data_IF_448860565606
#
_entry.id   IF_448860565606
#
_cell.length_a   1.000
_cell.length_b   1.000
_cell.length_c   1.000
_cell.angle_alpha   90.00
_cell.angle_beta   90.00
_cell.angle_gamma   90.00
#
_symmetry.space_group_name_H-M   'P 1'
#
loop_
_entity.id
_entity.type
_entity.pdbx_description
1 polymer ?
#
# COMPACT_ATOMS: atom_id res chain seq x y z
N UNK A 1 -4.15 59.96 -14.19
CA UNK A 1 -4.70 59.04 -15.11
C UNK A 1 -3.65 57.85 -14.95
N UNK A 2 -3.99 56.71 -14.61
CA UNK A 2 -2.82 55.85 -14.36
C UNK A 2 -2.20 54.74 -16.06
N UNK A 3 -0.76 54.92 -15.84
CA UNK A 3 -0.04 53.50 -16.92
C UNK A 3 1.06 53.47 -16.37
N UNK A 4 0.78 52.27 -15.32
CA UNK A 4 1.87 51.68 -14.61
C UNK A 4 3.11 50.79 -15.64
N UNK A 5 4.14 50.81 -15.30
CA UNK A 5 5.08 50.16 -15.58
C UNK A 5 4.75 48.46 -15.71
N UNK A 6 5.31 47.87 -16.45
CA UNK A 6 5.94 46.34 -16.44
C UNK A 6 7.16 45.97 -17.11
N UNK A 7 8.22 46.12 -16.40
CA UNK A 7 9.72 45.54 -16.99
C UNK A 7 9.38 44.02 -17.33
N UNK A 8 9.44 43.14 -17.69
CA UNK A 8 9.43 41.84 -17.77
C UNK A 8 11.27 41.32 -17.40
N UNK A 9 10.94 40.57 -16.19
CA UNK A 9 12.00 39.72 -15.16
C UNK A 9 12.10 38.58 -15.83
N UNK A 10 13.63 37.93 -16.37
CA UNK A 10 14.22 36.80 -16.88
C UNK A 10 13.91 35.53 -15.79
N UNK A 11 12.47 34.79 -15.34
CA UNK A 11 12.50 34.08 -14.71
C UNK A 11 13.71 32.61 -14.94
N UNK A 12 14.52 32.91 -14.45
CA UNK A 12 15.34 31.58 -14.02
C UNK A 12 15.30 30.37 -13.17
N UNK A 13 14.59 29.31 -14.04
CA UNK A 13 14.22 28.02 -13.64
C UNK A 13 15.09 27.23 -12.75
N UNK A 14 14.73 27.42 -11.63
CA UNK A 14 15.86 26.65 -10.53
C UNK A 14 16.13 24.96 -10.75
N UNK A 15 16.41 24.32 -12.04
CA UNK A 15 16.40 22.85 -12.13
C UNK A 15 17.37 21.83 -11.18
N UNK A 16 16.95 22.00 -10.12
CA UNK A 16 16.99 21.15 -8.96
C UNK A 16 16.90 19.48 -9.10
N UNK A 17 17.16 18.94 -10.20
CA UNK A 17 17.26 17.79 -10.64
C UNK A 17 18.26 16.63 -9.71
N UNK A 18 18.47 16.57 -8.59
CA UNK A 18 19.47 15.66 -7.86
C UNK A 18 18.72 14.26 -8.23
N UNK A 19 18.81 13.60 -9.54
CA UNK A 19 18.58 12.43 -9.75
C UNK A 19 20.29 11.84 -9.77
N UNK A 20 20.83 11.08 -9.18
CA UNK A 20 22.40 10.27 -9.79
C UNK A 20 21.91 9.61 -11.05
N UNK A 21 23.10 10.24 -11.54
CA UNK A 21 23.08 9.46 -13.10
C UNK A 21 23.47 7.96 -13.60
N UNK A 22 22.66 7.05 -14.03
CA UNK A 22 22.66 5.59 -14.30
C UNK A 22 23.83 5.30 -14.69
N UNK A 23 24.48 4.29 -14.14
CA UNK A 23 25.98 4.10 -14.90
C UNK A 23 25.98 3.75 -16.19
N UNK A 24 27.48 3.91 -16.83
CA UNK A 24 27.24 3.99 -18.39
C UNK A 24 27.23 2.71 -18.57
N UNK A 25 27.21 1.48 -18.35
CA UNK A 25 27.58 -0.17 -19.10
C UNK A 25 26.25 -0.77 -19.36
N UNK A 26 25.30 0.06 -19.28
CA UNK A 26 23.70 -0.93 -20.00
C UNK A 26 22.65 -0.26 -20.87
N UNK A 27 23.59 0.75 -21.74
CA UNK A 27 22.78 1.61 -22.94
C UNK A 27 22.12 0.99 -23.44
N UNK A 28 21.43 -0.39 -23.64
CA UNK A 28 20.47 -0.91 -24.52
C UNK A 28 19.28 -0.33 -24.21
N UNK A 29 19.36 1.09 -25.14
CA UNK A 29 18.19 2.30 -25.11
C UNK A 29 17.68 2.99 -23.60
N UNK A 30 18.16 4.08 -23.95
CA UNK A 30 17.70 5.46 -22.85
C UNK A 30 16.13 5.28 -22.68
N UNK A 31 15.73 4.81 -23.42
CA UNK A 31 13.89 4.74 -23.38
C UNK A 31 13.86 3.98 -22.24
N UNK A 32 14.09 2.31 -21.87
CA UNK A 32 14.05 1.40 -20.65
C UNK A 32 14.13 2.86 -19.43
N UNK A 33 15.12 3.27 -19.08
CA UNK A 33 15.30 4.43 -18.09
C UNK A 33 13.69 4.78 -17.75
N UNK A 34 13.57 5.63 -18.91
CA UNK A 34 12.31 6.46 -18.90
C UNK A 34 10.77 5.62 -18.44
N UNK A 35 11.00 4.27 -19.29
CA UNK A 35 9.84 3.40 -18.87
C UNK A 35 9.64 2.85 -17.98
N UNK A 36 10.98 2.69 -16.95
CA UNK A 36 10.91 2.02 -15.88
C UNK A 36 10.61 3.11 -14.56
N UNK A 37 10.95 4.09 -14.76
CA UNK A 37 10.45 5.04 -13.65
C UNK A 37 8.85 5.69 -13.96
N UNK A 38 8.60 5.51 -15.14
CA UNK A 38 6.91 6.16 -15.61
C UNK A 38 6.29 4.68 -14.52
N UNK A 39 6.70 3.66 -14.49
CA UNK A 39 6.08 2.67 -13.89
C UNK A 39 6.19 2.19 -12.11
N UNK A 40 6.88 3.36 -11.60
CA UNK A 40 6.92 3.28 -10.31
C UNK A 40 8.35 2.43 -10.36
N UNK A 41 9.26 1.71 -10.91
CA UNK A 41 10.21 1.52 -10.70
C UNK A 41 11.40 1.57 -9.62
N UNK A 42 11.71 1.21 -8.54
CA UNK A 42 12.56 1.80 -7.28
C UNK A 42 11.48 2.92 -6.02
N UNK A 43 10.30 2.91 -6.58
CA UNK A 43 9.62 3.82 -6.05
C UNK A 43 8.59 2.90 -5.07
N UNK A 44 8.61 3.04 -3.80
CA UNK A 44 7.87 2.21 -2.93
C UNK A 44 6.30 2.31 -3.18
N UNK A 45 5.59 1.25 -2.50
CA UNK A 45 4.16 0.87 -2.66
C UNK A 45 3.36 1.05 -1.39
N UNK A 46 2.66 1.53 -1.46
CA UNK A 46 1.45 1.34 -0.18
C UNK A 46 0.71 -0.06 -0.48
N UNK A 47 1.00 -0.54 0.73
CA UNK A 47 0.10 -1.98 0.62
C UNK A 47 -0.80 -2.06 2.05
N UNK A 48 -1.06 -1.04 2.60
CA UNK A 48 -2.16 -0.86 3.78
C UNK A 48 -3.33 -0.57 2.87
N UNK A 49 -3.72 -0.18 2.03
CA UNK A 49 -5.19 -0.17 1.43
C UNK A 49 -5.89 -1.54 0.92
N UNK A 50 -7.32 -1.81 0.85
CA UNK A 50 -8.27 -2.78 0.52
C UNK A 50 -8.25 -2.52 -0.75
N UNK A 51 -8.72 -1.79 -1.28
CA UNK A 51 -9.18 -1.45 -2.73
C UNK A 51 -8.14 -1.29 -3.61
N UNK A 52 -7.02 -0.74 -3.49
CA UNK A 52 -6.31 -0.12 -4.49
C UNK A 52 -4.76 -0.21 -4.29
N UNK A 53 -4.13 -0.79 -5.03
CA UNK A 53 -2.42 -0.29 -4.26
C UNK A 53 -1.88 1.11 -4.96
N UNK A 54 -1.00 1.67 -4.44
CA UNK A 54 -0.96 2.94 -4.40
C UNK A 54 0.79 2.79 -4.89
N UNK A 55 1.16 3.49 -5.98
CA UNK A 55 2.62 3.44 -6.34
C UNK A 55 3.02 5.29 -5.21
N UNK A 56 4.18 5.10 -4.46
CA UNK A 56 4.54 6.61 -4.45
C UNK A 56 5.15 7.43 -5.32
N UNK A 57 5.29 7.89 -5.35
CA UNK A 57 5.73 9.46 -6.38
C UNK A 57 7.07 9.62 -6.21
N UNK A 58 7.35 9.17 -4.85
CA UNK A 58 9.01 9.04 -4.27
C UNK A 58 9.82 7.89 -4.59
N UNK A 59 10.76 7.88 -4.81
CA UNK A 59 11.52 7.16 -5.27
C UNK A 59 12.43 6.81 -3.94
N UNK A 60 12.56 5.14 -3.55
CA UNK A 60 12.45 4.81 -1.89
C UNK A 60 14.38 4.55 -2.15
N UNK A 61 14.36 3.97 -2.89
CA UNK A 61 16.11 2.82 -3.37
C UNK A 61 16.65 3.38 -4.27
N UNK A 62 17.65 3.23 -4.68
CA UNK A 62 18.62 3.20 -5.56
C UNK A 62 19.45 2.37 -5.81
N UNK A 63 20.59 2.14 -6.81
CA UNK A 63 21.42 1.19 -6.78
C UNK A 63 22.63 1.22 -6.49
N UNK A 64 23.05 -0.21 -5.85
CA UNK A 64 24.31 0.49 -5.10
C UNK A 64 25.36 0.41 -6.40
N UNK A 65 26.82 1.12 -6.20
CA UNK A 65 27.53 1.16 -7.34
C UNK A 65 27.95 0.20 -7.64
N UNK A 66 27.66 0.41 -8.87
CA UNK A 66 28.04 -0.93 -10.07
C UNK A 66 26.77 -1.66 -10.04
N UNK A 67 25.84 -1.57 -9.68
CA UNK A 67 24.87 -2.54 -9.43
C UNK A 67 23.95 -2.33 -10.85
N UNK A 68 23.39 -3.20 -11.26
CA UNK A 68 21.86 -2.95 -11.75
C UNK A 68 21.50 -4.19 -12.37
N UNK A 69 19.86 -3.73 -12.61
CA UNK A 69 18.66 -4.82 -12.82
C UNK A 69 19.08 -5.69 -14.15
N UNK A 70 18.70 -7.18 -13.58
CA UNK A 70 18.42 -7.62 -15.15
C UNK A 70 17.30 -7.65 -15.85
N UNK A 71 17.46 -7.31 -16.90
CA UNK A 71 16.57 -6.47 -17.86
C UNK A 71 16.47 -7.80 -19.03
N UNK A 72 15.41 -8.53 -19.07
CA UNK A 72 14.91 -9.86 -20.30
C UNK A 72 13.58 -8.80 -21.11
N UNK A 73 14.02 -8.81 -22.45
CA UNK A 73 12.59 -9.14 -23.13
C UNK A 73 11.84 -10.13 -23.32
N UNK A 74 10.95 -9.51 -23.09
CA UNK A 74 9.92 -11.16 -23.36
C UNK A 74 8.34 -10.99 -24.60
N UNK A 75 8.28 -11.66 -25.33
CA UNK A 75 6.66 -11.89 -25.95
C UNK A 75 6.24 -13.14 -25.60
N UNK A 76 5.47 -13.00 -24.30
CA UNK A 76 4.96 -14.56 -24.00
C UNK A 76 3.60 -14.28 -23.57
N UNK A 77 2.41 -14.66 -24.40
CA UNK A 77 1.08 -14.82 -23.86
C UNK A 77 0.99 -15.59 -22.72
N UNK A 78 0.64 -15.22 -21.57
CA UNK A 78 0.57 -16.20 -20.20
C UNK A 78 -1.06 -15.48 -20.02
N UNK A 79 -1.58 -16.71 -19.50
CA UNK A 79 -2.86 -17.14 -18.51
C UNK A 79 -2.76 -17.50 -17.43
N UNK A 80 -3.35 -16.94 -16.57
CA UNK A 80 -3.13 -17.56 -14.93
C UNK A 80 -4.29 -17.44 -14.66
N UNK A 81 -4.56 -18.14 -13.16
CA UNK A 81 -5.99 -18.31 -12.61
C UNK A 81 -5.09 -18.36 -11.45
N UNK A 82 -5.80 -16.84 -10.05
CA UNK A 82 -5.23 -17.45 -9.14
C UNK A 82 -6.63 -17.20 -7.95
N UNK A 83 -6.52 -18.19 -6.84
CA UNK A 83 -7.39 -17.87 -5.69
C UNK A 83 -6.65 -16.80 -4.70
N UNK A 84 -7.80 -16.95 -3.97
CA UNK A 84 -7.89 -15.98 -2.66
C UNK A 84 -8.73 -16.23 -1.74
N UNK A 85 -8.42 -15.91 -0.43
CA UNK A 85 -9.48 -15.96 0.59
C UNK A 85 -9.77 -14.76 1.00
N UNK A 86 -9.31 -13.74 0.84
CA UNK A 86 -10.15 -12.05 1.44
C UNK A 86 -10.29 -11.19 0.35
N UNK A 87 -10.45 -10.41 0.09
CA UNK A 87 -11.47 -8.82 -0.42
C UNK A 87 -9.61 -8.88 -0.91
N UNK A 88 -8.98 -8.07 -0.03
CA UNK A 88 -7.97 -7.25 -0.15
C UNK A 88 -6.56 -8.05 -0.82
N UNK A 89 -6.32 -9.44 -0.79
CA UNK A 89 -5.92 -10.19 -1.85
C UNK A 89 -6.10 -10.18 -3.06
N UNK A 90 -7.36 -10.64 -3.26
CA UNK A 90 -8.21 -10.56 -4.65
C UNK A 90 -7.88 -9.14 -5.29
N UNK A 91 -8.45 -8.15 -4.43
CA UNK A 91 -7.82 -6.75 -5.49
C UNK A 91 -6.81 -6.43 -5.99
N UNK A 92 -5.30 -6.90 -4.90
CA UNK A 92 -4.50 -6.24 -5.13
C UNK A 92 -3.91 -7.68 -6.31
N UNK A 93 -4.16 -9.18 -6.72
CA UNK A 93 -4.18 -9.69 -7.48
C UNK A 93 -5.10 -9.14 -8.78
N UNK A 94 -5.86 -8.89 -8.84
CA UNK A 94 -6.63 -7.91 -9.52
C UNK A 94 -5.76 -7.26 -10.06
N UNK A 95 -4.99 -6.09 -9.38
CA UNK A 95 -4.35 -4.99 -9.93
C UNK A 95 -2.68 -6.09 -10.11
N UNK A 96 -2.17 -7.13 -10.69
CA UNK A 96 -1.09 -7.43 -11.10
C UNK A 96 -0.22 -8.25 -10.19
N UNK A 97 -0.69 -8.14 -8.53
CA UNK A 97 0.48 -8.58 -7.64
C UNK A 97 0.33 -9.94 -7.68
N UNK A 98 1.19 -10.73 -7.50
CA UNK A 98 1.45 -11.90 -7.24
C UNK A 98 0.68 -12.04 -5.21
N UNK A 99 0.72 -13.42 -5.23
CA UNK A 99 0.14 -14.04 -3.80
C UNK A 99 1.35 -13.56 -2.90
N UNK A 100 2.96 -13.78 -3.34
CA UNK A 100 4.04 -13.88 -2.54
C UNK A 100 3.99 -12.29 -1.90
N UNK A 101 4.17 -11.79 -3.06
CA UNK A 101 4.34 -10.06 -3.17
C UNK A 101 3.36 -9.41 -2.33
N UNK A 102 1.69 -9.90 -2.05
CA UNK A 102 0.68 -9.59 -1.24
C UNK A 102 0.95 -9.76 0.19
N UNK A 103 1.64 -11.03 0.32
CA UNK A 103 2.04 -11.56 1.88
C UNK A 103 3.29 -10.67 2.12
N UNK A 104 4.00 -10.19 1.39
CA UNK A 104 5.03 -9.67 1.80
C UNK A 104 4.62 -8.72 3.06
N UNK A 105 4.71 -8.36 4.22
CA UNK A 105 4.17 -6.67 4.88
C UNK A 105 5.30 -6.91 6.14
N UNK A 106 5.54 -5.65 6.25
CA UNK A 106 6.07 -5.14 7.79
C UNK A 106 5.77 -5.15 8.88
N UNK A 107 5.81 -5.82 10.02
CA UNK A 107 5.13 -5.67 11.37
C UNK A 107 4.57 -4.29 11.39
N UNK A 108 5.03 -3.07 10.66
CA UNK A 108 4.48 -1.74 11.00
C UNK A 108 3.63 -1.43 10.02
N UNK A 109 3.53 -2.13 8.98
CA UNK A 109 2.73 -2.24 7.72
C UNK A 109 1.31 -3.18 8.46
N UNK A 110 1.29 -4.51 8.85
CA UNK A 110 0.75 -4.89 9.31
C UNK A 110 -0.21 -3.92 10.19
N UNK A 111 0.45 -3.57 11.29
CA UNK A 111 -0.40 -3.12 12.62
C UNK A 111 -1.32 -2.06 12.00
N UNK A 112 -0.79 -1.00 10.76
CA UNK A 112 -1.73 0.10 10.17
C UNK A 112 -2.86 -0.62 9.77
N UNK A 113 -2.54 -1.83 8.72
CA UNK A 113 -4.07 -2.45 8.59
C UNK A 113 -5.02 -3.03 9.74
N UNK A 114 -4.39 -3.29 10.61
CA UNK A 114 -5.00 -3.77 11.85
C UNK A 114 -5.68 -2.24 12.71
N UNK A 115 -4.96 -1.57 12.63
CA UNK A 115 -5.73 -0.33 13.12
C UNK A 115 -6.76 0.45 12.35
N UNK A 116 -6.42 0.65 10.98
CA UNK A 116 -7.49 1.20 10.42
C UNK A 116 -8.97 0.43 10.28
N UNK A 117 -8.81 -0.62 11.52
CA UNK A 117 -10.39 -1.71 11.47
C UNK A 117 -11.13 -1.51 10.13
N UNK A 118 -10.87 -1.78 9.10
CA UNK A 118 -11.25 -2.11 8.12
C UNK A 118 -11.97 -2.99 7.94
N UNK A 119 -13.20 -3.88 7.51
CA UNK A 119 -13.54 -4.75 7.55
C UNK A 119 -13.07 -5.51 6.11
N UNK A 120 -12.68 -6.85 6.25
CA UNK A 120 -11.83 -7.43 5.26
C UNK A 120 -13.22 -8.97 5.15
N UNK A 121 -13.77 -8.58 3.40
CA UNK A 121 -14.60 -9.86 3.80
C UNK A 121 -13.65 -11.21 3.52
N UNK A 122 -14.20 -11.98 4.43
CA UNK A 122 -13.45 -13.69 3.86
C UNK A 122 -14.60 -13.81 2.66
N UNK A 123 -13.46 -14.97 2.01
CA UNK A 123 -14.56 -15.62 1.27
C UNK A 123 -13.14 -15.62 -0.33
N UNK A 124 -13.77 -16.80 -0.94
CA UNK A 124 -12.66 -17.49 -1.79
C UNK A 124 -13.05 -16.82 -3.08
N UNK A 125 -12.33 -15.91 -3.38
CA UNK A 125 -12.45 -15.14 -5.11
C UNK A 125 -11.42 -15.60 -5.89
N UNK A 126 -11.46 -15.67 -7.03
CA UNK A 126 -10.89 -16.11 -8.20
C UNK A 126 -10.51 -15.06 -8.63
N UNK A 127 -9.28 -14.94 -9.66
CA UNK A 127 -8.75 -13.77 -10.65
C UNK A 127 -8.11 -14.59 -11.90
N UNK A 128 -8.59 -14.25 -12.76
CA UNK A 128 -7.96 -14.67 -13.85
C UNK A 128 -7.09 -13.55 -14.92
N UNK A 129 -5.91 -13.42 -15.03
CA UNK A 129 -5.48 -12.11 -15.89
C UNK A 129 -5.17 -13.38 -17.19
N UNK A 130 -5.19 -12.39 -18.31
CA UNK A 130 -4.33 -12.62 -19.46
C UNK A 130 -3.60 -11.52 -19.66
N UNK A 131 -2.29 -12.09 -20.19
CA UNK A 131 -0.96 -11.21 -19.92
C UNK A 131 -0.21 -11.28 -21.09
N UNK A 132 0.34 -10.07 -21.97
CA UNK A 132 1.07 -9.88 -22.76
C UNK A 132 1.95 -9.12 -22.25
N UNK A 133 3.44 -10.30 -22.05
CA UNK A 133 4.84 -9.60 -21.05
C UNK A 133 5.74 -9.26 -22.14
N UNK A 134 6.48 -7.90 -22.44
CA UNK A 134 6.95 -7.07 -23.28
C UNK A 134 8.58 -7.25 -22.81
N UNK A 135 8.61 -6.57 -21.10
CA UNK A 135 9.90 -6.31 -20.31
C UNK A 135 9.34 -7.11 -19.10
N UNK A 136 10.86 -7.87 -18.98
CA UNK A 136 10.39 -8.43 -17.07
C UNK A 136 11.91 -7.75 -16.99
N UNK A 137 11.99 -6.86 -15.70
CA UNK A 137 13.24 -6.49 -15.03
C UNK A 137 13.02 -7.10 -13.82
N UNK A 138 14.16 -7.52 -12.90
CA UNK A 138 14.73 -8.33 -11.51
C UNK A 138 15.48 -7.57 -11.38
N UNK A 139 16.04 -7.37 -10.05
CA UNK A 139 16.97 -7.10 -8.75
C UNK A 139 17.00 -7.65 -7.64
N UNK A 140 18.19 -8.19 -7.31
CA UNK A 140 18.53 -8.35 -6.24
C UNK A 140 18.35 -7.48 -4.87
N UNK A 141 17.84 -7.42 -3.41
CA UNK A 141 17.83 -6.61 -2.45
C UNK A 141 18.63 -6.22 -2.07
N UNK A 142 20.00 -6.69 -2.11
CA UNK A 142 21.04 -6.16 -1.97
C UNK A 142 22.13 -5.85 -2.94
N UNK A 143 21.49 -5.11 -3.82
CA UNK A 143 22.16 -4.37 -4.96
C UNK A 143 21.13 -3.48 -4.77
N UNK A 144 20.68 -3.01 -4.12
CA UNK A 144 19.31 -1.54 -3.98
C UNK A 144 20.09 -1.15 -2.01
N UNK A 145 20.29 0.02 -2.59
CA UNK A 145 20.25 1.04 -1.31
C UNK A 145 18.91 2.10 -0.74
N UNK A 146 18.63 2.51 0.02
CA UNK A 146 18.31 3.25 0.33
C UNK A 146 18.08 4.64 0.04
N UNK A 147 17.37 5.76 -0.16
CA UNK A 147 18.11 6.84 -0.81
C UNK A 147 17.96 7.53 0.80
N UNK A 148 18.89 8.44 0.75
CA UNK A 148 19.16 9.29 1.64
C UNK A 148 18.29 9.96 2.74
N UNK A 149 17.06 10.90 1.94
CA UNK A 149 15.82 11.13 2.53
C UNK A 149 15.17 10.37 2.89
N UNK A 150 14.98 8.80 2.49
CA UNK A 150 14.10 7.82 2.71
C UNK A 150 14.69 7.60 4.47
N UNK A 151 16.22 7.31 4.32
CA UNK A 151 16.82 6.77 5.51
C UNK A 151 16.80 7.51 6.78
N UNK A 152 17.33 8.99 5.99
CA UNK A 152 17.23 10.44 6.99
C UNK A 152 15.72 10.30 8.20
N UNK A 153 14.57 10.14 6.92
CA UNK A 153 12.91 10.06 7.84
C UNK A 153 12.55 9.26 8.78
N UNK A 154 13.53 7.99 8.87
CA UNK A 154 13.41 6.99 9.47
C UNK A 154 14.03 6.84 10.53
N UNK A 155 15.02 7.55 10.18
CA UNK A 155 16.46 7.57 11.53
C UNK A 155 16.33 8.84 12.26
N UNK A 156 15.46 9.53 11.90
CA UNK A 156 14.84 10.84 12.77
C UNK A 156 13.94 10.64 13.43
N UNK A 157 12.35 9.53 13.07
CA UNK A 157 11.47 9.01 13.44
C UNK A 157 11.82 8.31 15.02
N UNK A 158 12.57 7.39 15.83
CA UNK A 158 13.10 6.95 17.12
C UNK A 158 13.79 8.19 17.97
N UNK A 159 14.08 9.31 16.84
CA UNK A 159 14.65 10.79 17.99
C UNK A 159 13.21 11.66 18.44
N UNK A 160 12.22 11.34 18.00
CA UNK A 160 10.81 12.17 19.07
C UNK A 160 10.91 12.16 20.81
N UNK A 161 10.31 12.82 20.85
CA UNK A 161 10.39 13.21 22.19
C UNK A 161 9.10 12.04 22.88
N UNK A 162 7.94 11.56 22.52
CA UNK A 162 6.83 10.85 23.17
C UNK A 162 7.02 9.36 22.26
N UNK A 163 6.29 8.30 22.99
CA UNK A 163 6.52 7.10 21.89
C UNK A 163 5.53 7.35 20.66
N UNK A 164 4.61 7.91 20.94
CA UNK A 164 3.25 8.86 20.13
C UNK A 164 4.15 9.48 18.75
N UNK A 165 5.09 10.22 19.16
CA UNK A 165 5.46 10.72 17.99
C UNK A 165 6.51 9.91 17.16
N UNK A 166 7.25 9.16 18.04
CA UNK A 166 8.00 8.61 17.40
C UNK A 166 7.28 7.19 16.37
N UNK A 167 6.14 6.50 16.65
CA UNK A 167 5.04 6.16 15.89
C UNK A 167 4.93 6.73 14.82
N UNK A 168 4.44 7.66 15.01
CA UNK A 168 3.64 8.71 14.21
C UNK A 168 4.43 8.78 13.25
N UNK A 169 5.84 9.62 13.81
CA UNK A 169 6.98 9.76 12.30
C UNK A 169 7.03 8.68 11.66
N UNK A 170 7.42 7.41 11.78
CA UNK A 170 7.68 5.86 11.45
C UNK A 170 6.18 5.69 10.34
N UNK A 171 5.05 6.01 11.18
CA UNK A 171 3.97 5.45 10.26
C UNK A 171 4.14 6.81 8.82
N UNK A 172 4.11 7.90 9.20
CA UNK A 172 3.89 9.43 8.14
C UNK A 172 5.25 8.30 7.13
N UNK A 173 6.43 8.41 7.46
CA UNK A 173 7.64 7.69 6.60
C UNK A 173 6.81 6.41 5.43
N UNK A 174 6.59 5.72 5.91
CA UNK A 174 6.02 4.51 5.54
C UNK A 174 4.89 4.91 4.29
N UNK A 175 4.15 6.29 4.77
CA UNK A 175 3.40 6.68 4.38
C UNK A 175 3.28 7.52 2.74
N UNK A 176 4.46 8.43 3.33
CA UNK A 176 5.06 9.09 2.08
C UNK A 176 6.36 7.89 0.73
N UNK A 177 6.78 7.24 1.22
CA UNK A 177 7.92 6.21 0.85
C UNK A 177 7.04 5.18 0.15
N UNK A 178 6.08 4.68 1.07
CA UNK A 178 5.15 3.28 0.65
C UNK A 178 6.43 2.39 1.68
N UNK A 179 5.26 1.16 1.78
CA UNK A 179 5.20 -0.07 2.43
C UNK A 179 6.65 -1.10 1.71
N UNK A 180 6.63 -1.66 0.64
CA UNK A 180 7.38 -2.24 -0.37
C UNK A 180 8.28 -1.76 -1.37
N UNK A 181 9.00 -2.13 -1.80
CA UNK A 181 9.94 -2.23 -2.97
C UNK A 181 9.88 -3.38 -3.96
N UNK A 182 9.32 -2.77 -5.25
CA UNK A 182 9.88 -4.13 -6.28
C UNK A 182 10.82 -4.37 -6.68
N UNK A 183 10.79 -6.02 -6.73
CA UNK A 183 12.35 -6.86 -6.90
C UNK A 183 12.13 -7.32 -7.67
N UNK A 184 11.21 -7.57 -8.28
CA UNK A 184 10.34 -8.57 -10.23
C UNK A 184 9.27 -7.84 -10.35
N UNK A 185 9.81 -7.73 -11.83
CA UNK A 185 8.16 -6.97 -12.61
C UNK A 185 8.38 -7.21 -13.86
N UNK A 186 6.94 -7.26 -14.37
CA UNK A 186 6.60 -7.41 -16.17
C UNK A 186 6.09 -6.41 -16.96
N UNK A 187 6.50 -5.66 -17.43
CA UNK A 187 5.68 -4.71 -17.85
C UNK A 187 5.35 -5.21 -19.26
N UNK A 188 3.86 -4.72 -19.59
CA UNK A 188 3.44 -5.07 -20.95
C UNK A 188 1.97 -4.46 -21.00
N UNK A 189 0.91 -5.48 -21.41
CA UNK A 189 -0.83 -5.61 -21.52
C UNK A 189 -1.39 -6.70 -20.71
N UNK A 190 -2.36 -6.44 -20.31
CA UNK A 190 -3.13 -7.21 -19.22
C UNK A 190 -4.53 -7.07 -18.96
N UNK A 191 -5.44 -8.27 -19.14
CA UNK A 191 -6.70 -8.29 -19.04
C UNK A 191 -6.87 -9.03 -17.39
N UNK A 192 -7.75 -8.32 -16.46
CA UNK A 192 -7.59 -9.01 -15.47
C UNK A 192 -9.26 -9.21 -15.42
N UNK A 193 -9.65 -10.28 -14.57
CA UNK A 193 -11.28 -10.54 -14.39
C UNK A 193 -11.36 -11.24 -12.99
N UNK A 194 -12.12 -10.54 -11.75
CA UNK A 194 -11.87 -11.06 -10.95
C UNK A 194 -13.65 -11.52 -10.11
N UNK A 195 -14.01 -12.39 -9.28
CA UNK A 195 -15.15 -12.41 -9.29
C UNK A 195 -14.74 -13.83 -7.91
N UNK A 196 -16.62 -13.98 -7.00
CA UNK A 196 -16.67 -15.13 -6.04
C UNK A 196 -16.13 -16.21 -6.60
N UNK A 197 -15.90 -17.24 -5.89
CA UNK A 197 -15.83 -18.75 -6.88
C UNK A 197 -17.12 -19.13 -7.59
N UNK A 198 -18.12 -19.10 -7.02
CA UNK A 198 -19.48 -19.66 -6.97
C UNK A 198 -19.59 -18.80 -9.00
N UNK A 199 -19.36 -17.64 -9.13
CA UNK A 199 -19.83 -16.61 -10.07
C UNK A 199 -18.96 -17.50 -11.26
N UNK A 200 -17.60 -17.70 -10.68
CA UNK A 200 -16.82 -17.72 -11.68
C UNK A 200 -16.71 -19.27 -11.93
N UNK A 201 -17.23 -19.81 -11.64
CA UNK A 201 -17.58 -21.75 -11.68
C UNK A 201 -18.57 -21.39 -12.87
N UNK A 202 -19.77 -20.51 -13.16
CA UNK A 202 -20.74 -20.22 -14.20
C UNK A 202 -19.76 -20.16 -15.54
N UNK A 203 -19.06 -19.67 -15.49
CA UNK A 203 -18.21 -18.70 -16.49
C UNK A 203 -18.13 -19.85 -17.76
N UNK A 204 -18.22 -20.02 -18.77
CA UNK A 204 -17.87 -20.78 -20.10
C UNK A 204 -16.51 -20.61 -19.71
N UNK A 205 -15.93 -22.45 -20.60
CA UNK A 205 -14.76 -22.18 -20.69
C UNK A 205 -14.19 -22.26 -22.04
N UNK A 206 -15.17 -22.09 -23.07
CA UNK A 206 -15.67 -22.00 -24.64
C UNK A 206 -15.18 -20.76 -24.85
N UNK A 207 -15.00 -19.81 -24.25
CA UNK A 207 -15.08 -18.35 -24.76
C UNK A 207 -13.95 -17.65 -24.68
N UNK A 208 -13.79 -17.19 -25.43
CA UNK A 208 -12.18 -16.08 -25.61
C UNK A 208 -12.23 -15.08 -24.70
N UNK A 209 -11.43 -15.25 -23.17
CA UNK A 209 -11.03 -14.71 -21.98
C UNK A 209 -9.94 -13.38 -22.60
N UNK A 210 -9.71 -13.36 -23.63
CA UNK A 210 -9.13 -11.91 -24.05
C UNK A 210 -10.13 -10.90 -24.84
N UNK A 211 -11.50 -11.14 -25.16
CA UNK A 211 -12.78 -10.11 -25.33
C UNK A 211 -12.85 -9.59 -24.31
N UNK A 212 -12.46 -8.22 -24.34
CA UNK A 212 -13.56 -7.42 -23.25
C UNK A 212 -14.98 -7.33 -23.52
N UNK A 213 -15.24 -7.30 -24.55
CA UNK A 213 -16.59 -7.58 -25.09
C UNK A 213 -17.56 -8.77 -24.54
N UNK A 214 -17.17 -9.90 -24.20
CA UNK A 214 -17.32 -10.99 -23.83
C UNK A 214 -16.97 -10.96 -22.17
N UNK A 215 -16.28 -10.17 -21.63
CA UNK A 215 -16.06 -10.05 -20.50
C UNK A 215 -17.09 -9.26 -20.07
N UNK A 216 -17.52 -8.19 -20.63
CA UNK A 216 -18.31 -7.22 -20.14
C UNK A 216 -19.90 -7.78 -20.05
N UNK A 217 -19.98 -8.78 -20.39
CA UNK A 217 -21.76 -9.47 -20.12
C UNK A 217 -21.23 -10.20 -18.79
N UNK A 218 -20.15 -10.21 -18.29
CA UNK A 218 -20.10 -11.14 -17.16
C UNK A 218 -20.55 -10.02 -15.93
N UNK A 219 -21.57 -9.49 -15.16
CA UNK A 219 -22.39 -8.40 -14.48
C UNK A 219 -21.63 -8.57 -13.27
N UNK A 220 -21.37 -9.45 -12.63
CA UNK A 220 -20.76 -9.78 -10.98
C UNK A 220 -19.20 -9.31 -11.16
N UNK A 221 -18.75 -9.30 -12.12
CA UNK A 221 -16.99 -9.37 -12.15
C UNK A 221 -16.57 -8.18 -12.33
N UNK A 222 -15.57 -8.20 -11.29
CA UNK A 222 -14.72 -6.81 -11.72
C UNK A 222 -13.31 -7.50 -12.84
N UNK A 223 -13.12 -5.72 -14.18
CA UNK A 223 -12.82 -6.22 -14.88
C UNK A 223 -11.44 -5.14 -15.02
N UNK A 224 -10.23 -5.24 -15.15
CA UNK A 224 -9.51 -4.28 -15.13
C UNK A 224 -8.64 -4.37 -16.57
N UNK A 225 -8.25 -3.47 -17.23
CA UNK A 225 -7.39 -3.70 -18.01
C UNK A 225 -6.18 -2.55 -18.28
N UNK A 226 -4.88 -2.89 -18.27
CA UNK A 226 -3.57 -2.09 -18.01
C UNK A 226 -3.06 -1.76 -19.79
N UNK A 227 -2.14 -1.19 -19.92
CA UNK A 227 -1.17 -1.34 -21.32
C UNK A 227 -2.08 -0.84 -22.04
N UNK A 228 -1.86 -0.37 -23.65
CA UNK A 228 -1.98 -0.05 -25.13
C UNK A 228 -3.13 0.99 -24.98
N UNK A 229 -2.69 1.97 -24.57
CA UNK A 229 -3.07 3.50 -25.05
C UNK A 229 -4.70 3.23 -25.89
N UNK A 230 -5.52 2.58 -26.25
CA UNK A 230 -6.31 2.78 -27.64
C UNK A 230 -7.49 1.45 -27.10
N UNK A 231 -8.59 1.76 -27.78
CA UNK A 231 -9.85 0.46 -27.26
C UNK A 231 -9.23 -0.63 -28.50
N UNK A 232 -8.22 -0.58 -29.21
CA UNK A 232 -7.92 -1.24 -30.38
C UNK A 232 -7.94 -2.51 -29.74
N UNK A 233 -8.06 -3.43 -30.52
CA UNK A 233 -8.15 -4.90 -30.33
C UNK A 233 -8.87 -5.64 -29.01
N UNK A 234 -8.96 -4.63 -27.85
CA UNK A 234 -9.36 -4.86 -26.68
C UNK A 234 -10.70 -6.06 -27.11
N UNK A 235 -11.83 -5.63 -27.48
CA UNK A 235 -13.04 -5.63 -28.17
C UNK A 235 -13.47 -7.40 -28.62
N UNK A 236 -12.42 -8.00 -29.83
CA UNK A 236 -12.42 -8.96 -30.49
C UNK A 236 -10.91 -9.69 -29.69
N UNK A 237 -10.12 -9.39 -28.75
CA UNK A 237 -9.22 -10.49 -28.64
C UNK A 237 -7.46 -10.06 -29.38
N UNK A 238 -7.17 -9.23 -30.16
CA UNK A 238 -6.51 -9.14 -30.98
C UNK A 238 -4.99 -8.52 -30.34
N UNK A 239 -5.56 -7.77 -29.47
CA UNK A 239 -4.54 -7.28 -28.64
C UNK A 239 -3.52 -7.77 -28.06
N UNK A 240 -4.02 -9.35 -27.93
CA UNK A 240 -2.75 -10.05 -27.69
C UNK A 240 -1.48 -10.03 -28.64
N UNK A 241 -1.80 -9.39 -29.78
CA UNK A 241 -1.35 -10.13 -31.01
C UNK A 241 -0.40 -8.60 -31.60
N UNK A 242 -1.47 -7.69 -30.79
CA UNK A 242 -0.79 -6.40 -31.28
C UNK A 242 0.34 -5.76 -31.17
N UNK A 243 1.46 -5.27 -31.55
CA UNK A 243 2.61 -4.46 -31.46
C UNK A 243 2.25 -3.03 -30.87
N UNK A 244 2.76 -3.25 -29.77
CA UNK A 244 2.87 -1.81 -28.84
C UNK A 244 4.41 -1.32 -28.72
N UNK A 245 3.83 -0.08 -28.92
CA UNK A 245 5.40 0.70 -29.22
C UNK A 245 5.57 0.80 -27.12
N UNK A 246 6.94 1.01 -26.73
CA UNK A 246 7.46 0.63 -25.50
C UNK A 246 6.98 1.56 -24.37
N UNK A 247 7.04 3.24 -24.94
CA UNK A 247 6.46 3.80 -24.19
C UNK A 247 4.91 4.05 -23.57
N UNK A 248 4.04 2.64 -24.37
CA UNK A 248 2.55 2.28 -24.04
C UNK A 248 2.90 1.04 -22.97
N UNK A 249 4.04 0.79 -22.63
CA UNK A 249 4.23 -0.51 -21.59
C UNK A 249 3.95 -0.40 -20.46
N UNK A 250 3.44 -0.47 -20.26
CA UNK A 250 2.84 -0.44 -18.29
C UNK A 250 2.65 -1.72 -17.28
N UNK A 251 3.09 -1.81 -16.05
CA UNK A 251 3.13 -2.10 -14.82
C UNK A 251 1.82 -3.17 -14.77
N UNK A 252 1.88 -4.62 -15.78
CA UNK A 252 0.72 -5.61 -15.55
C UNK A 252 1.25 -6.62 -14.30
N UNK A 253 2.25 -6.91 -14.13
CA UNK A 253 2.71 -8.10 -12.44
C UNK A 253 3.79 -7.46 -11.57
N UNK A 254 3.60 -7.55 -10.50
CA UNK A 254 4.42 -7.49 -9.30
C UNK A 254 5.35 -8.99 -8.66
N UNK A 255 5.78 -9.47 -9.15
CA UNK A 255 5.93 -11.08 -8.75
C UNK A 255 6.62 -10.76 -7.27
N UNK A 256 7.72 -10.60 -7.26
CA UNK A 256 8.75 -9.96 -5.54
C UNK A 256 8.92 -8.58 -5.35
N UNK A 257 8.30 -8.48 -4.09
CA UNK A 257 8.85 -7.16 -3.19
C UNK A 257 9.68 -7.19 -2.16
N UNK A 258 10.03 -6.53 -1.50
CA UNK A 258 10.78 -6.41 -0.08
C UNK A 258 10.41 -5.60 0.57
N UNK A 259 9.95 -5.59 2.28
CA UNK A 259 9.99 -4.35 2.76
C UNK A 259 10.71 -3.29 2.57
N UNK A 260 10.24 -1.99 2.80
CA UNK A 260 11.31 -0.59 2.38
C UNK A 260 12.45 -0.61 3.27
N UNK A 261 11.38 -1.21 4.73
CA UNK A 261 12.33 -1.01 6.10
C UNK A 261 13.64 -2.38 5.84
N UNK A 262 13.28 -2.95 4.84
CA UNK A 262 14.52 -3.84 4.60
C UNK A 262 15.52 -3.87 4.25
N UNK A 263 15.62 -2.11 3.22
CA UNK A 263 16.96 -1.20 2.64
C UNK A 263 18.15 -0.84 3.54
N UNK A 264 17.29 -0.65 4.81
CA UNK A 264 17.57 0.05 6.30
C UNK A 264 19.25 -0.95 6.23
N UNK A 265 19.69 -0.14 7.12
CA UNK A 265 20.94 -1.15 7.67
C UNK A 265 20.51 -1.83 9.05
N UNK A 266 20.94 -3.11 8.89
CA UNK A 266 20.74 -3.51 10.84
C UNK A 266 20.28 -3.20 11.96
N UNK A 267 21.53 -2.20 11.90
CA UNK A 267 21.22 -0.99 13.55
C UNK A 267 19.51 -0.33 13.56
N UNK A 268 19.50 0.29 12.10
CA UNK A 268 18.05 0.68 12.12
C UNK A 268 16.96 -0.32 11.98
N UNK A 269 17.43 -1.20 11.69
CA UNK A 269 16.29 -2.14 11.74
C UNK A 269 15.86 -2.48 12.98
N UNK A 270 16.76 -2.84 13.91
CA UNK A 270 16.94 -2.92 14.96
C UNK A 270 16.22 -2.51 16.29
N UNK A 271 16.27 -1.07 15.93
CA UNK A 271 15.82 -0.32 16.44
C UNK A 271 14.48 0.20 16.21
N UNK A 272 13.84 -0.15 15.10
CA UNK A 272 13.17 0.05 14.55
C UNK A 272 12.01 -1.42 15.03
N UNK A 273 11.92 -2.21 15.40
CA UNK A 273 12.13 -3.54 15.72
C UNK A 273 11.48 -3.61 17.39
N UNK A 274 12.63 -2.70 18.27
CA UNK A 274 12.61 -2.62 19.67
C UNK A 274 11.31 -1.55 19.52
N UNK A 275 11.46 -0.60 18.58
CA UNK A 275 10.13 0.36 19.23
C UNK A 275 9.06 -0.33 18.90
N UNK A 276 8.71 -1.04 17.52
CA UNK A 276 7.54 -1.52 17.55
C UNK A 276 7.09 -2.27 18.54
N UNK A 277 7.84 -3.15 19.20
CA UNK A 277 7.53 -4.34 20.00
C UNK A 277 7.24 -3.68 21.11
N UNK A 278 8.18 -2.04 21.62
CA UNK A 278 7.47 -1.57 22.33
C UNK A 278 5.87 -0.94 22.79
N UNK A 279 5.01 -1.46 21.37
CA UNK A 279 3.58 -1.57 21.35
C UNK A 279 2.69 -1.79 22.54
N UNK A 280 1.78 -1.02 22.93
CA UNK A 280 1.10 -1.82 24.17
C UNK A 280 -0.08 -2.18 23.11
N UNK A 281 -0.03 -3.73 22.55
CA UNK A 281 -0.71 -4.21 22.21
C UNK A 281 -1.41 -5.57 23.18
N UNK A 282 -2.53 -4.72 24.10
CA UNK A 282 -3.42 -6.28 25.13
C UNK A 282 -3.78 -6.77 23.87
N UNK A 283 -3.68 -8.42 23.27
CA UNK A 283 -4.45 -9.17 22.34
C UNK A 283 -4.87 -10.26 23.92
N UNK A 284 -6.33 -10.50 23.99
CA UNK A 284 -6.77 -11.10 25.20
C UNK A 284 -6.43 -12.77 24.99
N UNK A 285 -5.68 -13.42 25.79
CA UNK A 285 -5.27 -14.96 25.34
C UNK A 285 -6.47 -16.16 24.83
N UNK A 286 -7.81 -15.06 25.33
CA UNK A 286 -8.78 -16.20 25.27
C UNK A 286 -9.83 -16.04 24.03
N UNK A 287 -10.23 -16.80 23.18
CA UNK A 287 -10.98 -16.55 22.63
C UNK A 287 -12.61 -16.09 23.73
N UNK A 288 -12.53 -14.71 24.22
CA UNK A 288 -13.78 -14.18 25.14
C UNK A 288 -15.00 -14.55 24.23
N UNK A 289 -15.79 -15.54 24.62
CA UNK A 289 -16.92 -15.78 24.00
C UNK A 289 -17.38 -14.54 23.11
N UNK A 290 -18.10 -13.96 22.09
CA UNK A 290 -18.82 -12.76 21.98
C UNK A 290 -19.18 -11.87 23.17
N UNK A 291 -18.62 -10.79 23.26
CA UNK A 291 -18.76 -10.19 24.87
C UNK A 291 -20.05 -10.02 24.95
N UNK A 292 -20.71 -11.20 25.35
CA UNK A 292 -22.21 -11.61 26.06
C UNK A 292 -22.40 -11.02 27.75
N UNK A 293 -21.42 -10.69 28.41
CA UNK A 293 -21.68 -9.66 29.34
C UNK A 293 -22.21 -8.57 29.23
N UNK A 294 -23.16 -7.73 30.02
CA UNK A 294 -23.93 -6.70 29.53
C UNK A 294 -23.27 -5.39 29.77
N UNK A 295 -22.35 -5.49 28.93
CA UNK A 295 -21.83 -4.48 28.84
C UNK A 295 -22.39 -3.78 27.94
N UNK A 296 -23.18 -2.60 28.91
CA UNK A 296 -23.51 -1.67 27.83
C UNK A 296 -22.43 -0.94 26.96
N UNK A 297 -22.55 -0.77 25.72
CA UNK A 297 -21.53 -0.21 24.63
C UNK A 297 -23.13 0.82 24.51
N UNK A 298 -22.83 2.10 25.55
CA UNK A 298 -23.51 3.65 24.65
C UNK A 298 -23.11 3.56 23.62
N UNK A 299 -24.19 3.12 22.03
CA UNK A 299 -23.76 3.68 20.97
C UNK A 299 -23.42 5.74 21.59
N UNK A 300 -22.21 6.14 20.91
CA UNK A 300 -21.68 7.11 21.23
C UNK A 300 -22.46 7.80 20.83
N UNK A 301 -24.06 8.26 19.53
CA UNK A 301 -25.10 8.63 19.00
C UNK A 301 -24.93 10.27 19.16
N UNK A 302 -24.99 10.68 20.85
CA UNK A 302 -25.86 11.81 21.18
C UNK A 302 -24.41 12.80 21.87
N UNK A 303 -22.96 11.74 21.81
CA UNK A 303 -22.13 12.43 22.52
C UNK A 303 -20.75 12.37 21.13
N UNK A 304 -21.41 12.16 20.15
CA UNK A 304 -20.09 12.23 18.67
C UNK A 304 -20.16 13.30 18.34
N UNK A 305 -20.63 14.46 18.50
CA UNK A 305 -20.27 15.67 18.41
C UNK A 305 -19.42 16.34 19.72
N UNK A 306 -18.79 15.71 20.49
CA UNK A 306 -18.19 16.19 21.72
C UNK A 306 -16.81 15.81 21.19
N UNK A 307 -16.09 17.00 21.89
CA UNK A 307 -14.85 16.93 22.21
C UNK A 307 -13.94 16.33 22.97
N UNK A 308 -13.28 14.99 23.01
CA UNK A 308 -12.75 14.43 24.17
C UNK A 308 -11.50 15.06 25.23
N UNK A 309 -11.98 15.32 26.11
CA UNK A 309 -10.79 15.46 26.83
C UNK A 309 -10.14 14.97 27.99
N UNK A 310 -10.49 13.62 28.18
CA UNK A 310 -9.91 12.65 29.36
C UNK A 310 -10.46 11.53 28.68
N UNK A 311 -9.69 10.09 28.63
CA UNK A 311 -10.29 8.93 28.87
C UNK A 311 -9.73 8.07 29.90
N UNK A 312 -10.52 7.07 30.68
CA UNK A 312 -10.10 6.81 31.99
C UNK A 312 -10.28 5.24 31.41
N UNK A 313 -9.14 4.20 31.35
CA UNK A 313 -9.43 3.13 31.47
C UNK A 313 -9.04 2.21 32.73
N UNK A 314 -10.16 1.55 33.11
CA UNK A 314 -10.06 0.79 34.35
C UNK A 314 -9.56 -1.11 33.66
N UNK A 315 -8.19 -1.40 34.37
CA UNK A 315 -8.00 -2.81 33.88
C UNK A 315 -7.38 -3.58 34.86
N UNK A 316 -8.18 -4.89 35.08
CA UNK A 316 -6.97 -5.61 36.20
C UNK A 316 -6.57 -6.96 35.46
N UNK A 317 -7.04 -8.36 35.23
CA UNK A 317 -6.30 -8.87 34.14
C UNK A 317 -7.14 -9.19 32.86
N UNK A 318 -8.08 -8.06 32.89
CA UNK A 318 -8.51 -7.44 31.42
C UNK A 318 -9.43 -6.06 31.42
N UNK A 319 -9.52 -5.59 30.75
CA UNK A 319 -10.50 -4.13 30.60
C UNK A 319 -11.67 -4.46 31.25
N UNK A 320 -11.86 -3.67 32.15
CA UNK A 320 -13.17 -3.60 33.35
C UNK A 320 -13.76 -2.42 32.75
N UNK A 321 -13.30 -1.26 32.32
CA UNK A 321 -14.34 -0.61 32.08
C UNK A 321 -13.16 0.62 30.82
N UNK A 322 -13.78 1.35 29.96
CA UNK A 322 -13.77 2.76 29.65
C UNK A 322 -14.46 3.43 29.47
N UNK A 323 -14.02 4.71 29.92
CA UNK A 323 -14.65 5.83 30.46
C UNK A 323 -14.29 7.33 29.35
N UNK A 324 -14.69 7.94 28.96
CA UNK A 324 -14.36 9.35 28.05
C UNK A 324 -14.80 10.58 28.65
N UNK A 325 -14.24 11.27 29.44
CA UNK A 325 -14.60 12.88 29.44
C UNK A 325 -14.61 13.80 28.66
N UNK A 326 -15.13 14.66 27.88
CA UNK A 326 -15.85 15.37 27.25
C UNK A 326 -14.76 17.28 27.30
N UNK A 327 -15.14 18.16 27.03
CA UNK A 327 -14.48 19.32 27.38
C UNK A 327 -15.43 19.76 28.32
N UNK A 328 -16.57 19.71 28.06
CA UNK A 328 -17.97 20.31 28.70
C UNK A 328 -18.25 19.88 29.82
N UNK A 329 -17.38 18.87 30.39
CA UNK A 329 -17.07 17.81 31.59
C UNK A 329 -17.83 16.62 31.94
N UNK A 330 -19.12 16.17 30.93
CA UNK A 330 -19.61 15.36 30.53
C UNK A 330 -18.59 14.24 30.85
N UNK A 331 -19.32 12.77 31.46
CA UNK A 331 -18.52 11.70 31.19
C UNK A 331 -19.25 10.37 30.58
N UNK A 332 -18.95 10.02 29.61
CA UNK A 332 -19.38 8.69 28.65
C UNK A 332 -19.34 7.60 29.45
N UNK A 333 -19.67 6.36 30.06
CA UNK A 333 -18.79 5.09 29.94
C UNK A 333 -19.50 4.01 30.44
N UNK A 334 -19.60 2.55 29.79
CA UNK A 334 -19.78 1.37 30.27
C UNK A 334 -19.39 1.15 31.88
N UNK A 335 -20.70 0.66 32.06
CA UNK A 335 -20.54 0.22 33.78
C UNK A 335 -19.39 -0.78 33.83
N UNK A 336 -18.49 -0.81 35.19
CA UNK A 336 -17.56 -2.06 35.42
C UNK A 336 -17.76 -1.13 37.43
N UNK A 337 -17.84 -2.31 37.84
CA UNK A 337 -17.46 -1.80 39.59
C UNK A 337 -16.37 -1.24 39.65
N UNK A 338 -15.98 -0.81 41.01
CA UNK A 338 -15.11 -0.05 41.50
C UNK A 338 -13.42 -0.85 41.48
N UNK A 339 -13.34 -1.56 40.73
CA UNK A 339 -12.10 -2.96 40.83
C UNK A 339 -11.05 -2.27 39.91
N UNK A 340 -9.98 -2.89 39.77
CA UNK A 340 -8.79 -2.54 38.94
C UNK A 340 -7.85 -1.59 39.10
N UNK A 341 -6.77 -1.27 38.04
CA UNK A 341 -5.88 0.02 38.44
C UNK A 341 -6.44 1.11 37.31
N UNK A 342 -6.69 1.88 37.90
CA UNK A 342 -7.06 3.68 36.87
C UNK A 342 -6.31 3.64 36.28
N UNK A 343 -6.12 3.78 34.79
CA UNK A 343 -4.91 4.62 34.24
C UNK A 343 -6.13 5.88 33.54
N UNK A 344 -5.21 6.97 33.32
CA UNK A 344 -6.03 7.96 33.05
C UNK A 344 -4.99 8.65 32.14
N UNK A 345 -5.62 9.32 31.32
CA UNK A 345 -5.09 10.02 29.75
C UNK A 345 -5.89 11.25 29.60
N UNK A 346 -4.83 12.47 29.73
CA UNK A 346 -5.69 13.21 29.32
C UNK A 346 -5.18 14.03 27.71
N UNK A 347 -6.35 14.29 27.49
CA UNK A 347 -5.76 15.19 25.92
C UNK A 347 -5.42 16.76 26.42
N UNK A 348 -4.65 17.08 25.47
CA UNK A 348 -4.43 18.64 25.55
C UNK A 348 -5.11 18.87 23.84
N UNK A 349 -5.68 19.71 24.00
CA UNK A 349 -6.53 19.73 22.76
C UNK A 349 -6.71 19.46 21.39
N UNK A 350 -7.34 18.28 20.77
CA UNK A 350 -7.30 17.74 19.57
C UNK A 350 -7.28 18.76 18.42
N UNK A 351 -6.10 19.42 18.22
CA UNK A 351 -5.53 19.93 16.77
C UNK A 351 -5.39 18.43 15.20
N UNK A 352 -6.40 18.24 15.05
CA UNK A 352 -5.94 17.48 13.55
C UNK A 352 -6.36 18.87 12.97
N UNK A 353 -4.70 18.92 12.58
CA UNK A 353 -4.49 19.69 11.37
C UNK A 353 -4.38 18.77 10.20
N UNK A 354 -5.06 19.01 9.82
CA UNK A 354 -5.11 18.36 8.05
C UNK A 354 -4.20 18.81 7.21
#
# INVERSE_FOLDING_TARGET
MDSSQATDVGDSGNNNDNNAPFPPEFINSPNNSQILKNNGWLCGFRVNNIHEVQASTRQVASYVDGAAPLIEEKNNLLTEVITTHNKRESNYVHHGWSTGAVATISPWTSSRIDAINQHIPSGTWMTRRTLVQRLRVRILLQDLAPIPDFEGAIEEAPSRSTRFEKFQAVYHALDCWGDVVPLEIDLGSSLSLTDIEANFAQLSAINPYSSLVHLLAVKTADIGRKGAAGNTGWDDGTWTTIDVQEDKWELIRIIAVAPTLSLLSDDIQTRLADLHNERIAYVPPLTIDPVNWPCKMHDGANDASRTISKVDIRSGNEIISISTTYLDGMTSGGGGNNGGNEHRFTLTEGLWDS
#
